data_IF_311242572610
#
_entry.id   IF_311242572610
#
_cell.length_a   1.000
_cell.length_b   1.000
_cell.length_c   1.000
_cell.angle_alpha   90.00
_cell.angle_beta   90.00
_cell.angle_gamma   90.00
#
_symmetry.space_group_name_H-M   'P 1'
#
loop_
_entity.id
_entity.type
_entity.pdbx_description
1 polymer ?
#
# COMPACT_ATOMS: atom_id res chain seq x y z
N UNK A 1 -11.23 8.88 -4.71
CA UNK A 1 -11.37 6.80 -4.72
C UNK A 1 -13.33 6.65 -5.27
N UNK A 2 -13.83 7.18 -4.46
CA UNK A 2 -15.25 6.70 -4.43
C UNK A 2 -15.98 7.23 -5.38
N UNK A 3 -15.64 8.40 -6.70
CA UNK A 3 -16.33 8.49 -7.49
C UNK A 3 -15.29 8.04 -8.69
N UNK A 4 -14.28 7.68 -9.00
CA UNK A 4 -13.50 6.53 -9.94
C UNK A 4 -14.34 5.39 -9.94
N UNK A 5 -14.56 4.94 -9.01
CA UNK A 5 -15.59 3.44 -8.75
C UNK A 5 -16.87 3.64 -9.34
N UNK A 6 -17.73 5.15 -8.79
CA UNK A 6 -19.13 5.14 -9.33
C UNK A 6 -18.82 5.40 -10.66
N UNK A 7 -18.32 6.07 -11.46
CA UNK A 7 -17.82 6.08 -12.80
C UNK A 7 -17.75 5.07 -13.64
N UNK A 8 -16.47 4.08 -13.01
CA UNK A 8 -16.23 2.80 -13.39
C UNK A 8 -17.68 1.83 -13.59
N UNK A 9 -18.37 1.66 -12.52
CA UNK A 9 -19.67 0.95 -12.43
C UNK A 9 -20.73 1.42 -12.75
N UNK A 10 -20.85 2.67 -12.72
CA UNK A 10 -21.71 3.04 -14.05
C UNK A 10 -21.38 3.18 -15.83
N UNK A 11 -20.52 2.29 -15.91
CA UNK A 11 -20.26 1.72 -16.84
C UNK A 11 -20.25 0.25 -17.17
N UNK A 12 -20.36 -0.48 -15.72
CA UNK A 12 -20.69 -2.07 -16.37
C UNK A 12 -19.71 -2.57 -15.33
N UNK A 13 -18.42 -1.81 -14.79
CA UNK A 13 -17.59 -2.73 -13.95
C UNK A 13 -17.80 -3.45 -12.88
N UNK A 14 -17.46 -4.78 -13.15
CA UNK A 14 -17.51 -5.95 -12.14
C UNK A 14 -16.72 -5.59 -10.93
N UNK A 15 -16.68 -5.87 -9.63
CA UNK A 15 -16.53 -6.02 -8.12
C UNK A 15 -14.63 -5.85 -8.52
N UNK A 16 -14.20 -7.04 -8.96
CA UNK A 16 -13.20 -7.72 -9.55
C UNK A 16 -12.31 -6.00 -10.17
N UNK A 17 -12.73 -6.28 -11.37
CA UNK A 17 -12.40 -5.10 -11.99
C UNK A 17 -12.16 -3.55 -11.14
N UNK A 18 -13.41 -3.26 -9.91
CA UNK A 18 -12.88 -2.24 -9.22
C UNK A 18 -12.09 -2.05 -8.04
N UNK A 19 -11.49 -3.32 -7.79
CA UNK A 19 -10.17 -3.89 -6.79
C UNK A 19 -9.11 -3.60 -8.18
N UNK A 20 -9.29 -4.05 -9.05
CA UNK A 20 -8.26 -3.46 -10.11
C UNK A 20 -7.79 -1.96 -10.16
N UNK A 21 -9.25 -1.32 -10.28
CA UNK A 21 -8.93 -0.09 -11.08
C UNK A 21 -8.09 0.37 -9.56
N UNK A 22 -9.01 0.10 -8.40
CA UNK A 22 -8.37 0.82 -7.26
C UNK A 22 -7.01 0.63 -6.44
N UNK A 23 -6.49 -0.53 -6.97
CA UNK A 23 -4.98 -0.95 -6.64
C UNK A 23 -3.94 -0.11 -7.73
N UNK A 24 -4.74 0.04 -9.18
CA UNK A 24 -4.04 1.06 -10.04
C UNK A 24 -3.90 2.37 -10.16
N UNK A 25 -4.78 3.23 -9.58
CA UNK A 25 -5.32 4.16 -9.22
C UNK A 25 -4.37 4.63 -7.87
N UNK A 26 -4.58 3.83 -7.01
CA UNK A 26 -4.26 4.24 -5.66
C UNK A 26 -2.55 4.22 -5.83
N UNK A 27 -1.76 3.33 -6.41
CA UNK A 27 -0.16 2.67 -6.97
C UNK A 27 0.29 4.20 -7.34
N UNK A 28 -0.65 4.82 -8.24
CA UNK A 28 0.04 6.73 -8.90
C UNK A 28 -0.12 7.35 -8.06
N UNK A 29 -1.62 7.72 -6.57
CA UNK A 29 -1.79 8.47 -5.58
C UNK A 29 -0.69 8.54 -4.75
N UNK A 30 -0.19 7.04 -4.24
CA UNK A 30 0.33 6.97 -2.61
C UNK A 30 1.39 5.81 -3.09
N UNK A 31 2.39 6.52 -4.31
CA UNK A 31 3.37 5.76 -4.93
C UNK A 31 4.66 5.30 -3.95
N UNK A 32 4.99 6.17 -2.93
CA UNK A 32 5.86 5.93 -2.07
C UNK A 32 5.72 4.54 -0.62
N UNK A 33 4.26 4.34 -0.49
CA UNK A 33 3.73 3.52 0.04
C UNK A 33 3.47 2.37 -0.95
N UNK A 34 3.08 2.37 -1.79
CA UNK A 34 2.80 1.41 -2.67
C UNK A 34 4.33 0.61 -3.10
N UNK A 35 5.11 1.34 -3.46
CA UNK A 35 6.51 0.70 -3.48
C UNK A 35 7.31 -0.19 -2.49
N UNK A 36 6.95 0.55 -1.62
CA UNK A 36 7.53 -0.14 -0.04
C UNK A 36 6.49 -0.92 -0.01
N UNK A 37 5.42 -1.58 -0.13
CA UNK A 37 4.37 -2.34 -0.26
C UNK A 37 5.26 -3.30 -0.97
N UNK A 38 5.42 -2.91 -2.23
CA UNK A 38 5.68 -4.20 -3.25
C UNK A 38 7.10 -4.68 -2.70
N UNK A 39 8.04 -3.93 -1.91
CA UNK A 39 9.37 -4.44 -1.36
C UNK A 39 8.97 -5.45 -0.25
N UNK A 40 7.88 -4.54 0.39
CA UNK A 40 7.87 -5.51 1.31
C UNK A 40 6.88 -7.41 1.10
N UNK A 41 6.36 -7.10 0.17
CA UNK A 41 5.66 -8.69 -0.53
C UNK A 41 6.72 -9.04 -0.67
N UNK A 42 7.61 -8.53 -1.73
CA UNK A 42 8.84 -9.70 -2.25
C UNK A 42 9.72 -9.89 -1.43
N UNK A 43 9.84 -9.39 -0.38
CA UNK A 43 11.37 -9.62 0.75
C UNK A 43 10.45 -10.29 1.47
N UNK A 44 9.57 -10.16 2.32
CA UNK A 44 9.26 -10.52 3.64
C UNK A 44 7.62 -11.70 3.43
N UNK A 45 6.79 -11.55 1.96
CA UNK A 45 6.19 -12.67 1.90
C UNK A 45 6.41 -13.65 0.40
N UNK A 46 8.05 -13.46 0.07
CA UNK A 46 8.22 -14.28 -1.00
C UNK A 46 7.29 -14.27 -2.51
N UNK A 47 6.48 -13.01 -2.57
CA UNK A 47 5.80 -13.19 -3.65
C UNK A 47 5.76 -12.30 -4.75
N UNK A 48 6.16 -11.88 -5.65
CA UNK A 48 6.35 -10.14 -6.58
C UNK A 48 4.39 -9.94 -6.73
N UNK A 49 5.04 -8.58 -7.31
CA UNK A 49 3.72 -7.68 -6.67
C UNK A 49 2.60 -8.31 -7.83
N UNK A 50 2.69 -9.00 -9.25
CA UNK A 50 1.62 -9.14 -9.42
C UNK A 50 0.92 -10.74 -9.09
N UNK A 51 1.94 -11.22 -8.08
CA UNK A 51 0.69 -12.54 -7.34
C UNK A 51 0.34 -12.33 -6.10
N UNK A 52 0.46 -10.72 -5.64
CA UNK A 52 -0.65 -10.16 -4.83
C UNK A 52 -1.90 -10.07 -5.32
N UNK A 53 -3.03 -10.34 -4.85
CA UNK A 53 -4.30 -9.90 -5.28
C UNK A 53 -4.52 -8.77 -4.56
N UNK A 54 -5.21 -7.69 -5.82
CA UNK A 54 -5.90 -6.50 -5.85
C UNK A 54 -6.42 -6.28 -3.82
N UNK A 55 -7.56 -6.90 -3.55
CA UNK A 55 -8.39 -7.37 -2.68
C UNK A 55 -7.30 -7.52 -1.28
N UNK A 56 -6.33 -7.91 -1.31
CA UNK A 56 -4.78 -7.90 -0.31
C UNK A 56 -4.89 -6.43 0.24
N UNK A 57 -4.01 -6.22 -1.38
CA UNK A 57 -3.14 -5.04 -0.97
C UNK A 57 -4.65 -3.68 -0.90
N UNK A 58 -5.50 -3.65 -1.17
CA UNK A 58 -6.60 -2.94 -0.83
C UNK A 58 -7.21 -2.79 0.52
N UNK A 59 -6.96 -3.99 1.52
CA UNK A 59 -7.43 -4.00 2.54
C UNK A 59 -7.14 -3.22 3.29
N UNK A 60 -7.83 -2.95 4.37
CA UNK A 60 -7.83 -2.37 6.11
C UNK A 60 -6.32 -2.32 6.40
N UNK A 61 -5.40 -3.89 6.28
CA UNK A 61 -3.93 -4.40 6.83
C UNK A 61 -2.76 -3.74 6.13
N UNK A 62 -3.22 -3.32 4.66
CA UNK A 62 -2.27 -2.45 3.99
C UNK A 62 -2.34 -1.20 3.21
N UNK A 63 -3.52 -1.01 3.24
CA UNK A 63 -3.75 0.13 2.56
C UNK A 63 -4.50 1.18 3.14
N UNK A 64 -4.60 0.90 4.52
CA UNK A 64 -4.82 2.11 5.86
C UNK A 64 -3.45 2.62 6.47
N UNK A 65 -3.52 4.17 6.58
CA UNK A 65 -2.41 4.90 7.39
C UNK A 65 -1.54 3.75 8.74
N UNK A 66 -3.06 3.16 9.54
CA UNK A 66 -2.92 2.66 10.27
C UNK A 66 -1.71 1.16 10.10
N UNK A 67 -2.75 0.29 9.29
CA UNK A 67 -2.76 -0.94 8.86
C UNK A 67 -1.22 -0.99 7.87
N UNK A 68 -0.95 0.02 7.12
CA UNK A 68 0.24 -0.03 6.69
C UNK A 68 1.41 0.28 7.19
N UNK A 69 1.24 1.42 8.55
CA UNK A 69 2.59 1.45 9.34
C UNK A 69 2.65 0.24 10.08
N UNK A 70 2.14 -0.46 10.95
CA UNK A 70 2.07 -1.92 11.46
C UNK A 70 2.65 -3.01 10.88
N UNK A 71 1.74 -3.20 9.66
CA UNK A 71 1.52 -4.53 9.21
C UNK A 71 2.99 -4.40 7.65
N UNK A 72 3.17 -3.40 7.06
CA UNK A 72 4.29 -3.49 6.13
C UNK A 72 5.36 -2.48 6.80
N UNK A 73 5.46 -1.30 6.97
CA UNK A 73 6.31 -0.29 7.10
C UNK A 73 7.14 -0.82 8.71
N UNK A 74 6.74 -1.32 9.63
CA UNK A 74 7.78 -1.21 10.40
C UNK A 74 7.81 -2.59 10.29
N UNK A 75 7.58 -3.95 10.09
CA UNK A 75 8.23 -5.30 9.55
C UNK A 75 9.37 -5.18 8.85
N UNK A 76 9.38 -4.07 7.71
CA UNK A 76 10.44 -3.67 7.06
C UNK A 76 11.43 -3.00 7.68
N UNK A 77 11.28 -2.35 8.73
CA UNK A 77 12.45 -1.46 9.59
C UNK A 77 12.99 -2.65 11.00
N UNK A 78 12.21 -3.46 11.07
CA UNK A 78 12.86 -4.30 11.54
C UNK A 78 13.47 -5.40 11.02
N UNK A 79 13.00 -5.64 10.04
CA UNK A 79 14.36 -6.53 9.04
C UNK A 79 15.60 -5.98 8.77
N UNK A 80 15.75 -4.78 9.22
CA UNK A 80 17.38 -3.90 8.44
C UNK A 80 16.59 -3.78 6.84
N UNK A 81 15.59 -4.08 6.38
CA UNK A 81 15.08 -3.50 4.82
C UNK A 81 15.23 -2.00 4.54
N UNK A 82 14.60 -1.19 5.49
CA UNK A 82 14.35 0.01 5.29
C UNK A 82 15.15 0.93 6.48
N UNK A 83 15.79 1.82 6.27
CA UNK A 83 16.24 2.69 7.05
C UNK A 83 15.42 3.39 8.14
N UNK A 84 15.61 2.72 9.60
CA UNK A 84 14.93 3.23 10.66
C UNK A 84 15.00 4.53 10.97
N UNK A 85 14.06 4.90 10.30
CA UNK A 85 13.28 6.61 10.72
C UNK A 85 12.89 6.48 11.83
N UNK A 86 13.42 7.40 12.88
CA UNK A 86 12.78 7.48 14.53
C UNK A 86 11.02 7.11 14.55
N UNK A 87 10.57 6.14 14.67
CA UNK A 87 9.09 6.16 14.99
C UNK A 87 9.08 6.62 16.55
N UNK A 88 8.62 8.12 16.12
CA UNK A 88 8.82 8.91 17.60
C UNK A 88 9.84 9.66 17.99
N UNK A 89 10.24 10.78 17.26
CA UNK A 89 10.48 12.28 17.73
C UNK A 89 10.48 13.50 16.63
N UNK A 90 8.90 13.60 16.57
CA UNK A 90 8.84 14.85 15.58
C UNK A 90 9.73 16.22 16.56
N UNK A 91 10.72 16.12 16.80
CA UNK A 91 11.09 17.63 17.65
C UNK A 91 12.61 17.23 16.93
N UNK A 92 13.02 17.47 16.02
CA UNK A 92 14.76 18.08 15.75
C UNK A 92 14.18 18.62 13.72
N UNK A 93 13.72 19.87 13.19
CA UNK A 93 13.97 19.67 12.02
C UNK A 93 15.66 20.53 11.78
N UNK A 94 16.62 19.98 11.50
CA UNK A 94 17.60 20.08 11.13
C UNK A 94 17.77 21.28 10.08
N UNK A 95 18.38 22.30 10.96
CA UNK A 95 19.26 23.46 10.44
C UNK A 95 21.19 23.37 11.21
#
# INVERSE_FOLDING_TARGET
>A
MLGLYELAASQGASIDELYDIGRNANSFWYASEYIEMAYYFQKLENKSWNQVASKTILDKNHSSIGGWQKNVHKPMVVAGLLPGGQLGNASNCGV
#
